data_IF_167857956508
#
_entry.id   IF_167857956508
#
_cell.length_a   1.000
_cell.length_b   1.000
_cell.length_c   1.000
_cell.angle_alpha   90.00
_cell.angle_beta   90.00
_cell.angle_gamma   90.00
#
_symmetry.space_group_name_H-M   'P 1'
#
loop_
_entity.id
_entity.type
_entity.pdbx_description
1 polymer ?
#
# COMPACT_ATOMS: atom_id res chain seq x y z
N UNK A 1 6.44 -8.45 37.93
CA UNK A 1 6.42 -7.16 37.49
C UNK A 1 7.51 -6.28 38.20
N UNK A 2 8.73 -7.09 38.98
CA UNK A 2 9.49 -5.89 40.06
C UNK A 2 10.51 -5.86 39.08
N UNK A 3 10.97 -6.29 38.14
CA UNK A 3 12.27 -6.47 37.31
C UNK A 3 12.62 -5.34 36.58
N UNK A 4 11.47 -4.41 35.82
CA UNK A 4 11.31 -3.63 35.12
C UNK A 4 11.39 -1.97 35.58
N UNK A 5 11.11 -2.21 36.73
CA UNK A 5 11.33 -0.62 37.57
C UNK A 5 12.93 -0.17 38.38
N UNK A 6 14.22 -1.15 38.58
CA UNK A 6 15.28 -1.05 38.64
C UNK A 6 16.63 -0.69 37.59
N UNK A 7 16.06 -0.97 36.32
CA UNK A 7 16.64 -0.19 35.13
C UNK A 7 16.78 0.85 35.15
N UNK A 8 16.59 1.95 35.49
CA UNK A 8 16.06 3.25 35.14
C UNK A 8 16.80 4.49 36.06
N UNK A 9 17.76 3.83 36.58
CA UNK A 9 18.37 4.90 37.21
C UNK A 9 19.87 4.58 37.30
N UNK A 10 20.15 4.64 36.12
CA UNK A 10 21.79 4.97 35.38
C UNK A 10 21.46 6.23 34.33
N UNK A 11 21.02 7.40 34.58
CA UNK A 11 21.64 8.23 32.97
C UNK A 11 20.21 8.16 32.30
N UNK A 12 19.06 8.93 32.77
CA UNK A 12 17.83 9.47 31.86
C UNK A 12 18.75 10.98 31.35
N UNK A 13 19.88 10.81 30.04
CA UNK A 13 20.66 11.40 29.87
C UNK A 13 19.69 11.81 28.37
N UNK A 14 18.71 12.73 28.07
CA UNK A 14 18.36 13.00 26.60
C UNK A 14 19.16 14.21 26.21
N UNK A 15 19.49 13.37 24.69
CA UNK A 15 20.30 14.30 24.15
C UNK A 15 20.10 14.67 22.50
N UNK A 16 19.58 15.86 22.38
CA UNK A 16 19.37 16.63 20.99
C UNK A 16 20.41 16.48 20.04
N UNK A 17 21.05 16.27 18.95
CA UNK A 17 21.61 16.96 18.17
C UNK A 17 21.24 16.38 16.63
N UNK A 18 22.12 17.70 15.42
CA UNK A 18 21.98 17.70 14.22
C UNK A 18 22.95 17.29 13.90
N UNK A 19 23.05 15.68 13.11
CA UNK A 19 23.97 15.11 12.58
C UNK A 19 24.00 15.99 11.36
N UNK A 20 25.83 15.87 10.79
CA UNK A 20 25.71 16.68 9.42
C UNK A 20 26.29 15.52 8.39
N UNK A 21 26.44 15.86 7.28
CA UNK A 21 26.96 14.55 6.42
C UNK A 21 29.20 14.42 6.62
N UNK A 22 29.27 14.94 7.14
CA UNK A 22 30.43 14.70 7.48
C UNK A 22 30.76 13.90 8.85
N UNK A 23 31.09 13.24 9.16
CA UNK A 23 31.61 12.38 10.08
C UNK A 23 31.46 12.66 11.21
N UNK A 24 29.84 12.83 12.17
CA UNK A 24 29.84 13.80 13.28
C UNK A 24 29.60 12.45 14.27
N UNK A 25 30.75 12.06 14.84
CA UNK A 25 29.82 10.78 16.29
C UNK A 25 29.31 11.70 17.16
N UNK A 26 28.50 11.83 17.66
CA UNK A 26 27.67 12.38 19.13
C UNK A 26 27.47 10.88 19.81
N UNK A 27 27.51 11.22 21.55
CA UNK A 27 27.20 10.74 22.73
C UNK A 27 28.10 11.20 24.14
N UNK A 28 28.10 10.65 24.95
CA UNK A 28 28.88 10.64 26.10
C UNK A 28 29.96 10.05 26.49
N UNK A 29 31.24 11.20 26.25
CA UNK A 29 32.85 11.03 25.81
C UNK A 29 33.31 9.98 27.68
N UNK A 30 32.27 9.99 28.92
CA UNK A 30 32.03 9.24 29.87
C UNK A 30 30.87 9.24 30.39
N UNK A 31 30.64 8.13 29.66
CA UNK A 31 29.03 7.23 30.27
C UNK A 31 28.79 6.92 31.29
N UNK A 32 30.03 5.87 31.54
CA UNK A 32 29.94 5.20 32.58
C UNK A 32 30.94 5.02 33.32
N UNK A 33 31.30 5.12 34.78
CA UNK A 33 33.24 4.96 35.26
C UNK A 33 33.43 3.26 35.24
N UNK A 34 34.19 2.69 34.76
CA UNK A 34 34.63 1.62 34.61
C UNK A 34 34.35 0.42 36.10
N UNK A 35 34.41 1.02 37.01
CA UNK A 35 34.59 0.67 38.63
C UNK A 35 32.80 0.47 39.00
N UNK A 36 31.98 1.15 38.58
CA UNK A 36 30.69 0.57 38.42
C UNK A 36 30.04 0.06 37.52
N UNK A 37 30.51 -0.43 37.16
CA UNK A 37 30.39 -2.02 35.67
C UNK A 37 30.77 -2.93 36.49
N UNK A 38 32.34 -3.01 37.10
CA UNK A 38 32.88 -4.34 37.83
C UNK A 38 31.77 -4.45 38.52
N UNK A 39 31.19 -5.41 38.70
CA UNK A 39 30.50 -6.19 40.22
C UNK A 39 28.90 -5.55 39.85
N UNK A 40 28.77 -4.98 39.33
CA UNK A 40 27.22 -4.74 39.00
C UNK A 40 26.34 -5.76 38.02
N UNK A 41 24.98 -5.70 38.57
CA UNK A 41 24.09 -6.30 37.39
C UNK A 41 24.23 -5.73 36.42
N UNK A 42 24.79 -5.06 35.75
CA UNK A 42 24.90 -4.59 34.22
C UNK A 42 26.11 -5.37 33.20
N UNK A 43 26.91 -6.20 34.09
CA UNK A 43 28.04 -7.04 33.41
C UNK A 43 27.14 -8.45 33.85
N UNK A 44 27.03 -9.60 32.95
CA UNK A 44 26.43 -10.37 32.94
C UNK A 44 27.50 -11.40 32.01
N UNK A 45 27.85 -12.68 32.67
CA UNK A 45 28.84 -13.50 31.74
C UNK A 45 29.87 -13.26 31.11
N UNK A 46 30.52 -11.76 31.33
CA UNK A 46 31.99 -10.75 30.69
C UNK A 46 31.23 -10.24 29.55
N UNK A 47 29.34 -10.30 29.18
CA UNK A 47 28.89 -9.10 28.30
C UNK A 47 28.16 -8.28 28.93
N UNK A 48 28.50 -6.80 28.48
CA UNK A 48 27.77 -5.68 28.91
C UNK A 48 26.69 -4.91 27.55
N UNK A 49 25.60 -4.81 27.65
CA UNK A 49 24.87 -4.86 26.51
C UNK A 49 24.01 -3.47 26.66
N UNK A 50 24.47 -2.51 25.75
CA UNK A 50 23.81 -1.40 25.57
C UNK A 50 23.16 -0.98 25.00
N UNK A 51 21.61 -0.33 25.44
CA UNK A 51 20.32 0.22 24.69
C UNK A 51 20.48 1.37 25.02
N UNK A 52 20.52 1.91 23.29
CA UNK A 52 20.23 3.15 22.80
C UNK A 52 18.80 3.43 22.61
N UNK A 53 18.15 4.25 22.42
CA UNK A 53 16.99 4.90 22.02
C UNK A 53 17.45 5.44 21.36
N UNK A 54 16.90 5.91 19.96
CA UNK A 54 17.09 6.84 19.29
C UNK A 54 15.41 7.47 18.52
N UNK A 55 15.48 8.91 18.96
CA UNK A 55 14.29 9.70 18.01
C UNK A 55 15.04 10.56 16.93
N UNK A 56 14.24 9.83 15.74
CA UNK A 56 14.63 11.36 14.65
C UNK A 56 13.52 12.16 14.33
N UNK A 57 13.68 13.71 14.68
CA UNK A 57 12.66 14.38 14.16
C UNK A 57 13.18 15.17 12.97
N UNK A 58 12.40 15.45 12.04
CA UNK A 58 12.54 15.85 10.73
C UNK A 58 11.65 17.41 11.26
N UNK A 59 12.39 18.59 11.17
CA UNK A 59 11.62 19.51 11.26
C UNK A 59 10.65 19.84 9.40
N UNK A 60 9.30 20.14 9.99
CA UNK A 60 8.57 20.41 8.67
C UNK A 60 8.56 21.65 8.73
N UNK A 61 9.02 22.15 7.91
CA UNK A 61 8.86 23.58 7.30
C UNK A 61 7.39 23.87 7.27
N UNK A 62 6.83 24.30 7.91
CA UNK A 62 5.68 24.58 8.01
C UNK A 62 5.92 26.40 8.26
N UNK A 63 5.54 27.35 7.01
CA UNK A 63 5.70 28.50 7.31
C UNK A 63 4.26 28.91 7.97
N UNK A 64 4.83 29.53 8.79
CA UNK A 64 3.55 30.42 9.63
C UNK A 64 3.37 31.30 8.71
N UNK A 65 2.41 31.53 7.91
CA UNK A 65 1.94 32.42 7.49
C UNK A 65 0.64 32.74 8.12
N UNK A 66 1.15 34.50 8.54
CA UNK A 66 -0.17 35.28 9.26
C UNK A 66 -0.83 35.18 8.32
N UNK A 67 -1.98 34.51 8.81
CA UNK A 67 -3.48 34.63 8.08
C UNK A 67 -3.97 35.23 8.11
N UNK A 68 -4.51 36.30 7.14
CA UNK A 68 -5.82 36.78 7.45
C UNK A 68 -7.39 35.59 7.74
N UNK A 69 -7.61 36.00 8.62
CA UNK A 69 -8.74 35.61 9.42
C UNK A 69 -10.10 34.77 8.62
N UNK A 70 -9.89 34.55 7.76
CA UNK A 70 -11.12 34.02 6.86
C UNK A 70 -10.93 32.30 7.21
N UNK A 71 -11.72 31.37 8.18
CA UNK A 71 -11.56 29.94 7.93
C UNK A 71 -12.27 29.39 6.81
N UNK A 72 -11.67 28.48 5.73
CA UNK A 72 -12.04 28.28 4.77
C UNK A 72 -12.15 27.02 4.89
N UNK A 73 -13.68 26.47 4.62
CA UNK A 73 -14.13 24.73 4.96
C UNK A 73 -13.46 24.14 3.93
N UNK A 74 -13.19 22.93 4.38
CA UNK A 74 -12.48 21.71 3.51
C UNK A 74 -13.42 21.84 2.30
N UNK A 75 -12.93 21.01 0.89
CA UNK A 75 -14.33 20.25 -0.17
C UNK A 75 -14.89 19.38 0.13
N UNK A 76 -16.29 19.86 -0.19
CA UNK A 76 -17.04 18.79 0.52
C UNK A 76 -17.58 17.73 -1.36
N UNK A 77 -17.09 18.27 -2.43
CA UNK A 77 -17.26 17.76 -3.55
C UNK A 77 -17.34 16.26 -3.62
N UNK A 78 -16.36 15.25 -3.25
CA UNK A 78 -16.76 14.40 -3.20
C UNK A 78 -18.02 13.72 -2.15
N UNK A 79 -18.42 14.20 -1.42
CA UNK A 79 -19.81 14.11 -0.78
C UNK A 79 -20.71 14.45 -1.58
N UNK A 80 -20.63 15.17 -2.21
CA UNK A 80 -21.83 15.50 -3.03
C UNK A 80 -22.05 14.68 -4.05
N UNK A 81 -20.73 14.50 -5.03
CA UNK A 81 -21.08 13.42 -6.18
C UNK A 81 -21.33 12.04 -4.88
N UNK A 82 -21.20 11.51 -4.09
CA UNK A 82 -21.48 10.39 -3.39
C UNK A 82 -22.89 10.56 -2.98
N UNK A 83 -23.51 11.54 -2.52
CA UNK A 83 -24.86 12.03 -2.39
C UNK A 83 -25.43 11.44 -3.75
N UNK A 84 -25.04 12.27 -5.14
CA UNK A 84 -25.80 11.99 -5.94
C UNK A 84 -25.85 10.61 -6.87
N UNK A 85 -24.99 9.56 -6.69
CA UNK A 85 -24.77 8.38 -6.77
C UNK A 85 -25.84 7.79 -5.84
N UNK A 86 -26.00 7.80 -4.76
CA UNK A 86 -26.84 6.88 -3.17
C UNK A 86 -27.70 7.24 -3.65
N UNK A 87 -28.44 8.70 -4.42
CA UNK A 87 -29.81 8.97 -4.02
C UNK A 87 -30.06 8.83 -5.60
N UNK A 88 -29.00 8.38 -7.06
CA UNK A 88 -29.37 8.31 -7.77
C UNK A 88 -30.55 9.20 -8.93
N UNK A 89 -30.64 10.67 -7.87
CA UNK A 89 -31.18 12.03 -8.77
C UNK A 89 -30.51 11.57 -9.74
N UNK A 90 -31.43 11.83 -11.22
CA UNK A 90 -30.49 12.48 -12.52
C UNK A 90 -29.85 11.17 -13.28
N UNK A 91 -29.73 9.99 -12.74
CA UNK A 91 -29.28 8.96 -13.49
C UNK A 91 -29.70 8.26 -14.34
N UNK A 92 -29.34 8.29 -15.83
CA UNK A 92 -29.16 7.85 -17.24
C UNK A 92 -29.07 6.89 -17.88
N UNK A 93 -28.06 6.05 -16.84
CA UNK A 93 -27.90 4.52 -17.16
C UNK A 93 -27.84 3.89 -16.36
N UNK A 94 -28.63 2.77 -16.34
CA UNK A 94 -28.48 1.43 -15.31
C UNK A 94 -27.41 0.30 -15.34
N UNK A 95 -26.90 -0.23 -14.84
CA UNK A 95 -26.57 -1.68 -15.15
C UNK A 95 -26.49 -2.67 -13.87
N UNK A 96 -26.82 -3.85 -14.53
CA UNK A 96 -27.18 -4.85 -14.40
C UNK A 96 -25.82 -5.98 -13.82
N UNK A 97 -25.41 -6.11 -12.24
CA UNK A 97 -24.74 -6.76 -12.17
C UNK A 97 -25.01 -8.22 -11.53
N UNK A 98 -24.97 -9.52 -11.31
CA UNK A 98 -25.37 -10.72 -10.90
C UNK A 98 -27.15 -10.48 -10.36
N UNK A 99 -28.23 -9.94 -11.47
CA UNK A 99 -29.36 -9.43 -11.23
C UNK A 99 -29.26 -8.13 -10.14
N UNK A 100 -28.60 -7.64 -9.66
CA UNK A 100 -28.49 -6.24 -9.02
C UNK A 100 -28.30 -5.54 -10.03
N UNK A 101 -29.95 -4.26 -9.59
CA UNK A 101 -29.50 -2.82 -10.35
C UNK A 101 -28.55 -1.62 -9.63
N UNK A 102 -27.64 -1.43 -10.65
CA UNK A 102 -27.05 -0.09 -10.59
C UNK A 102 -27.23 1.21 -10.58
N UNK A 103 -27.83 2.10 -10.52
CA UNK A 103 -27.78 3.65 -11.41
C UNK A 103 -26.75 4.77 -11.10
N UNK A 104 -26.57 5.02 -12.37
CA UNK A 104 -25.49 6.11 -12.08
C UNK A 104 -25.76 7.32 -13.58
N UNK A 105 -24.75 7.88 -13.85
CA UNK A 105 -24.49 9.07 -14.60
C UNK A 105 -23.71 8.68 -15.96
N UNK A 106 -23.91 8.96 -16.91
CA UNK A 106 -22.67 8.43 -17.77
C UNK A 106 -22.05 9.38 -18.37
N UNK A 107 -22.66 11.08 -17.80
CA UNK A 107 -21.62 12.08 -18.04
C UNK A 107 -19.91 11.65 -16.74
N UNK A 108 -20.24 11.50 -15.40
CA UNK A 108 -18.93 11.03 -14.50
C UNK A 108 -18.59 10.13 -15.25
N UNK A 109 -19.11 8.70 -15.20
CA UNK A 109 -18.44 7.49 -16.00
C UNK A 109 -17.78 7.80 -16.68
N UNK A 110 -18.10 8.57 -18.14
CA UNK A 110 -17.28 8.80 -19.29
C UNK A 110 -15.85 9.37 -19.36
N UNK A 111 -16.13 10.51 -18.43
CA UNK A 111 -14.88 11.65 -17.75
C UNK A 111 -13.61 10.70 -16.93
N UNK A 112 -14.43 10.00 -16.16
CA UNK A 112 -13.31 8.91 -14.81
C UNK A 112 -13.12 7.86 -16.02
N UNK A 113 -13.29 7.14 -16.37
CA UNK A 113 -12.70 5.84 -17.27
C UNK A 113 -13.24 5.77 -18.74
N UNK A 114 -11.77 5.87 -19.35
CA UNK A 114 -11.74 5.95 -20.73
C UNK A 114 -12.63 4.31 -21.29
N UNK A 115 -12.81 3.72 -20.73
CA UNK A 115 -13.73 2.37 -20.94
C UNK A 115 -15.73 2.42 -21.24
N UNK A 116 -15.56 3.39 -19.91
CA UNK A 116 -16.97 3.54 -20.18
C UNK A 116 -17.60 5.07 -20.86
N UNK A 117 -16.45 5.96 -20.69
CA UNK A 117 -16.61 6.61 -22.02
C UNK A 117 -16.36 6.15 -23.59
N UNK A 118 -15.79 5.24 -23.85
CA UNK A 118 -16.32 4.32 -25.14
C UNK A 118 -17.31 3.98 -25.14
N UNK A 119 -17.75 2.64 -24.07
CA UNK A 119 -19.06 2.26 -24.40
C UNK A 119 -20.29 3.50 -23.94
N UNK A 120 -20.60 4.19 -23.19
CA UNK A 120 -21.43 5.60 -23.62
C UNK A 120 -21.55 6.06 -24.47
N UNK A 121 -20.53 6.44 -24.94
CA UNK A 121 -20.47 7.74 -26.07
C UNK A 121 -19.84 7.19 -26.89
N UNK A 122 -19.33 6.19 -27.56
CA UNK A 122 -18.81 5.31 -28.61
C UNK A 122 -19.62 5.27 -29.87
N UNK A 123 -18.87 5.35 -30.75
CA UNK A 123 -20.33 5.34 -31.95
C UNK A 123 -20.66 3.69 -32.58
N UNK A 124 -20.94 2.71 -31.93
CA UNK A 124 -21.31 1.50 -32.03
C UNK A 124 -22.83 1.79 -31.14
N UNK A 125 -22.76 2.68 -30.45
CA UNK A 125 -24.12 3.23 -29.15
C UNK A 125 -25.49 3.10 -30.30
N UNK A 126 -25.62 2.74 -31.62
CA UNK A 126 -26.83 2.80 -32.56
C UNK A 126 -28.30 2.71 -32.54
N UNK A 127 -28.00 1.55 -31.05
CA UNK A 127 -29.52 0.93 -30.24
C UNK A 127 -29.31 0.39 -29.03
N UNK A 128 -28.20 0.95 -28.05
CA UNK A 128 -28.19 0.86 -26.52
C UNK A 128 -29.49 0.88 -25.80
N UNK A 129 -30.12 0.19 -25.35
CA UNK A 129 -30.77 0.20 -23.98
C UNK A 129 -30.34 0.85 -22.86
N UNK A 130 -31.01 1.25 -22.19
CA UNK A 130 -31.08 1.77 -21.13
C UNK A 130 -30.00 1.22 -19.76
N UNK A 131 -30.10 -0.05 -19.89
CA UNK A 131 -29.88 -1.18 -19.23
C UNK A 131 -28.25 -2.06 -19.59
N UNK A 132 -27.03 -1.49 -19.03
CA UNK A 132 -25.93 -2.44 -19.16
C UNK A 132 -25.32 -3.64 -18.94
N UNK A 133 -25.51 -4.62 -18.73
CA UNK A 133 -25.22 -5.92 -18.50
C UNK A 133 -23.96 -6.11 -18.17
N UNK A 134 -22.97 -6.42 -16.68
CA UNK A 134 -22.04 -6.31 -16.50
C UNK A 134 -21.93 -7.68 -15.58
N UNK A 135 -21.18 -8.71 -16.62
CA UNK A 135 -20.43 -10.09 -16.80
C UNK A 135 -18.94 -10.14 -16.05
N UNK A 136 -19.00 -10.95 -15.02
CA UNK A 136 -17.84 -11.40 -14.19
C UNK A 136 -17.42 -10.63 -13.50
N UNK A 137 -17.97 -9.80 -12.70
CA UNK A 137 -17.49 -8.89 -11.76
C UNK A 137 -18.78 -9.16 -10.70
N UNK A 138 -18.09 -8.92 -9.36
CA UNK A 138 -19.35 -9.21 -8.30
C UNK A 138 -19.28 -7.72 -7.39
N UNK A 139 -20.98 -7.77 -7.24
CA UNK A 139 -21.88 -6.96 -7.09
C UNK A 139 -21.27 -5.85 -6.10
N UNK A 140 -20.56 -6.14 -5.03
CA UNK A 140 -19.61 -5.30 -4.19
C UNK A 140 -18.02 -5.06 -4.52
N UNK A 141 -17.61 -5.52 -5.38
CA UNK A 141 -16.48 -4.74 -6.06
C UNK A 141 -17.08 -3.70 -7.34
N UNK A 142 -18.26 -4.39 -7.90
CA UNK A 142 -18.38 -2.35 -8.79
C UNK A 142 -19.07 -1.79 -8.38
N UNK A 143 -19.99 -1.79 -7.26
CA UNK A 143 -20.08 -0.83 -6.07
C UNK A 143 -19.41 0.08 -5.24
N UNK A 144 -18.28 -0.83 -5.38
CA UNK A 144 -17.04 -0.01 -5.08
C UNK A 144 -15.90 1.03 -5.75
N UNK A 145 -16.23 0.08 -7.04
CA UNK A 145 -15.44 1.31 -8.39
C UNK A 145 -16.22 2.44 -8.71
N UNK A 146 -17.87 2.29 -8.46
CA UNK A 146 -18.53 3.18 -8.95
C UNK A 146 -18.83 4.53 -7.76
N UNK A 147 -18.57 4.01 -6.60
CA UNK A 147 -17.87 4.48 -5.08
C UNK A 147 -16.99 5.64 -5.55
N UNK A 148 -15.86 4.83 -5.98
CA UNK A 148 -14.63 5.40 -6.09
C UNK A 148 -14.50 6.56 -7.26
N UNK A 149 -15.27 5.76 -8.47
CA UNK A 149 -15.43 6.92 -9.85
C UNK A 149 -16.07 8.16 -9.45
N UNK A 150 -17.02 8.52 -8.96
CA UNK A 150 -17.67 9.28 -7.90
C UNK A 150 -16.81 10.25 -6.91
N UNK A 151 -15.97 9.78 -5.82
CA UNK A 151 -15.45 10.58 -4.96
C UNK A 151 -14.03 10.13 -4.52
N UNK A 152 -13.19 9.41 -5.54
CA UNK A 152 -11.47 9.11 -5.86
C UNK A 152 -11.49 8.86 -4.27
N UNK A 153 -12.35 8.12 -3.66
CA UNK A 153 -12.06 7.67 -2.29
C UNK A 153 -11.91 5.84 -2.16
N UNK A 154 -11.32 5.63 -1.69
CA UNK A 154 -11.83 4.03 -1.10
C UNK A 154 -12.46 3.84 -0.31
N UNK A 155 -13.93 2.75 -0.53
CA UNK A 155 -15.22 2.76 0.58
C UNK A 155 -14.12 1.72 1.70
N UNK A 156 -15.01 1.92 2.80
CA UNK A 156 -14.50 1.64 3.72
C UNK A 156 -14.10 0.01 4.39
N UNK A 157 -15.09 -0.94 3.43
CA UNK A 157 -14.80 -2.34 3.09
C UNK A 157 -13.53 -2.74 2.58
N UNK A 158 -13.00 -1.88 1.48
CA UNK A 158 -11.98 -1.94 1.13
C UNK A 158 -10.51 -1.56 1.52
N UNK A 159 -10.76 -0.85 2.98
CA UNK A 159 -9.60 -0.05 3.54
C UNK A 159 -9.69 -1.15 4.81
N UNK A 160 -10.18 -2.18 5.08
CA UNK A 160 -9.80 -3.49 5.87
C UNK A 160 -8.65 -4.51 5.06
N UNK A 161 -8.04 -4.46 4.13
CA UNK A 161 -7.35 -4.92 3.09
C UNK A 161 -6.92 -6.73 2.92
N UNK A 162 -8.82 -7.03 2.84
CA UNK A 162 -8.38 -8.19 3.32
C UNK A 162 -8.09 -8.59 1.18
N UNK A 163 -7.01 -9.12 1.00
CA UNK A 163 -5.93 -9.12 -0.12
C UNK A 163 -7.18 -9.76 -1.27
N UNK A 164 -7.94 -10.76 -1.13
CA UNK A 164 -8.68 -10.99 -2.02
C UNK A 164 -9.91 -9.65 -2.92
N UNK A 165 -10.31 -9.28 -1.98
CA UNK A 165 -10.96 -8.23 -2.21
C UNK A 165 -10.48 -6.75 -3.09
N UNK A 166 -9.18 -6.90 -2.66
CA UNK A 166 -8.33 -5.41 -3.29
C UNK A 166 -7.51 -6.30 -4.62
N UNK A 167 -7.48 -7.48 -5.00
CA UNK A 167 -7.30 -8.01 -5.89
C UNK A 167 -8.23 -7.81 -6.64
N UNK A 168 -9.66 -8.16 -6.26
CA UNK A 168 -10.55 -8.29 -7.28
C UNK A 168 -11.04 -6.41 -7.71
N UNK A 169 -10.72 -5.64 -7.13
CA UNK A 169 -10.38 -4.50 -7.25
C UNK A 169 -9.39 -3.73 -8.49
N UNK A 170 -8.01 -4.85 -7.95
CA UNK A 170 -7.32 -4.34 -9.33
C UNK A 170 -7.72 -4.43 -10.80
N UNK A 171 -8.52 -5.85 -10.22
CA UNK A 171 -8.42 -6.27 -12.27
C UNK A 171 -10.19 -5.57 -12.46
N UNK A 172 -10.78 -4.82 -11.81
CA UNK A 172 -12.00 -4.04 -12.01
C UNK A 172 -11.49 -2.28 -12.27
N UNK A 173 -10.24 -2.17 -11.41
CA UNK A 173 -9.43 -0.62 -11.95
C UNK A 173 -8.84 -1.21 -13.38
N UNK A 174 -8.19 -1.86 -13.45
CA UNK A 174 -7.47 -1.83 -15.16
C UNK A 174 -8.71 -1.82 -16.21
N UNK A 175 -9.78 -3.17 -15.88
CA UNK A 175 -10.73 -3.47 -17.00
C UNK A 175 -11.40 -2.07 -17.33
N UNK A 176 -11.38 -1.20 -16.22
CA UNK A 176 -11.97 0.08 -16.86
C UNK A 176 -10.94 1.38 -16.66
N UNK A 177 -9.80 1.19 -17.13
CA UNK A 177 -8.52 2.12 -17.06
C UNK A 177 -9.04 3.48 -16.15
N UNK A 178 -9.13 3.06 -14.71
CA UNK A 178 -9.23 3.95 -13.70
C UNK A 178 -7.90 3.92 -12.65
N UNK A 179 -6.69 4.23 -13.54
CA UNK A 179 -5.48 4.01 -12.95
C UNK A 179 -4.97 4.91 -11.78
N UNK A 180 -5.45 5.78 -11.06
CA UNK A 180 -5.23 6.12 -9.81
C UNK A 180 -5.67 5.20 -9.04
N UNK A 181 -7.64 4.83 -8.84
CA UNK A 181 -7.65 3.30 -8.05
C UNK A 181 -6.79 1.69 -8.18
N UNK A 182 -6.24 1.87 -9.77
CA UNK A 182 -5.21 0.36 -9.65
C UNK A 182 -3.97 0.58 -8.97
N UNK A 183 -3.51 1.67 -9.26
CA UNK A 183 -2.25 1.94 -8.24
C UNK A 183 -2.15 2.09 -6.89
N UNK A 184 -3.78 2.77 -6.61
CA UNK A 184 -3.93 2.77 -5.02
C UNK A 184 -3.70 1.32 -4.22
N UNK A 185 -4.53 0.32 -5.58
CA UNK A 185 -4.63 -1.48 -5.24
C UNK A 185 -3.41 -1.97 -4.91
N UNK A 186 -2.77 -1.33 -5.77
CA UNK A 186 -1.17 -2.52 -6.14
C UNK A 186 -0.27 -1.77 -4.95
N UNK A 187 -0.11 -0.37 -4.15
CA UNK A 187 -0.10 -0.09 -2.83
C UNK A 187 -0.46 -1.13 -1.89
N UNK A 188 -1.90 -1.24 -1.65
CA UNK A 188 -2.43 -1.79 -0.87
C UNK A 188 -2.04 -3.62 -0.62
N UNK A 189 -1.93 -4.10 -2.12
CA UNK A 189 -1.23 -5.40 -2.11
C UNK A 189 -0.32 -5.33 -2.05
N UNK A 190 0.74 -4.46 -2.16
CA UNK A 190 2.15 -5.00 -1.82
C UNK A 190 2.53 -4.62 -0.08
N UNK A 191 1.79 -3.99 0.61
CA UNK A 191 2.15 -3.49 1.92
C UNK A 191 1.52 -4.90 2.56
N UNK A 192 0.34 -5.87 1.83
CA UNK A 192 0.21 -7.63 2.37
C UNK A 192 0.55 -8.40 1.68
N UNK A 193 1.96 -8.20 1.00
CA UNK A 193 2.80 -9.60 0.65
C UNK A 193 2.93 -10.60 1.88
N UNK A 194 3.06 -11.67 1.85
CA UNK A 194 3.64 -12.66 2.36
C UNK A 194 4.07 -14.02 2.00
N UNK A 195 4.12 -14.63 2.43
CA UNK A 195 4.44 -16.06 2.10
C UNK A 195 3.72 -16.73 1.19
N UNK A 196 2.28 -16.63 1.56
CA UNK A 196 1.30 -17.68 1.19
C UNK A 196 0.81 -16.90 -0.15
N UNK A 197 1.00 -15.29 -0.17
CA UNK A 197 0.15 -14.71 -0.93
C UNK A 197 1.22 -14.21 -2.17
N UNK A 198 2.19 -13.98 -2.01
CA UNK A 198 3.43 -13.31 -2.80
C UNK A 198 3.33 -13.74 -4.05
N UNK A 199 3.10 -15.25 -4.50
CA UNK A 199 2.86 -16.05 -5.75
C UNK A 199 1.48 -15.33 -6.36
N UNK A 200 0.59 -15.94 -5.98
CA UNK A 200 -0.61 -15.46 -6.47
C UNK A 200 -0.67 -13.51 -6.89
N UNK A 201 -0.10 -12.79 -6.11
CA UNK A 201 -0.01 -11.39 -6.25
C UNK A 201 0.98 -11.03 -7.37
N UNK A 202 2.02 -11.60 -7.24
CA UNK A 202 2.69 -11.54 -8.50
C UNK A 202 2.10 -11.96 -10.15
N UNK A 203 1.67 -13.08 -9.99
CA UNK A 203 0.63 -13.63 -11.12
C UNK A 203 -0.37 -12.66 -11.56
N UNK A 204 -0.94 -12.20 -11.08
CA UNK A 204 -1.83 -10.68 -11.15
C UNK A 204 -0.99 -9.20 -11.00
N UNK A 205 -0.12 -8.99 -10.60
CA UNK A 205 0.80 -8.09 -11.20
C UNK A 205 0.97 -8.33 -12.40
N UNK A 206 1.60 -9.51 -12.89
CA UNK A 206 1.80 -9.89 -14.39
C UNK A 206 0.97 -9.77 -15.40
N UNK A 207 -0.48 -9.98 -15.11
CA UNK A 207 -1.53 -10.19 -15.82
C UNK A 207 -2.05 -9.23 -15.99
N UNK A 208 -2.05 -7.69 -14.84
CA UNK A 208 -2.60 -6.44 -15.59
C UNK A 208 -1.56 -5.60 -15.44
N UNK A 209 -0.45 -6.40 -15.59
CA UNK A 209 1.02 -5.24 -16.47
C UNK A 209 1.23 -4.30 -14.82
N UNK A 210 0.96 -4.69 -13.94
CA UNK A 210 1.49 -3.94 -12.45
C UNK A 210 3.05 -3.77 -12.76
N UNK A 211 3.43 -3.01 -12.81
CA UNK A 211 5.50 -3.43 -12.91
C UNK A 211 6.23 -2.33 -11.26
N UNK A 212 4.99 -1.86 -10.91
CA UNK A 212 5.33 -1.11 -9.52
C UNK A 212 4.94 -2.77 -8.36
N UNK A 213 3.70 -3.21 -8.27
CA UNK A 213 3.83 -4.29 -7.44
C UNK A 213 4.46 -5.52 -7.59
N UNK A 214 4.98 -6.17 -8.76
CA UNK A 214 5.53 -6.72 -9.41
C UNK A 214 6.76 -6.97 -8.93
N UNK A 215 7.56 -5.58 -9.03
CA UNK A 215 8.61 -5.66 -8.46
C UNK A 215 8.60 -5.51 -6.97
N UNK A 216 7.67 -5.36 -6.19
CA UNK A 216 7.83 -5.47 -4.98
C UNK A 216 7.58 -6.67 -4.64
N UNK A 217 6.50 -7.92 -5.44
CA UNK A 217 6.75 -9.33 -5.24
C UNK A 217 8.29 -9.52 -5.39
N UNK A 218 8.95 -9.98 -6.61
CA UNK A 218 10.32 -10.04 -6.38
C UNK A 218 11.23 -9.44 -5.32
N UNK A 219 11.18 -8.30 -4.89
CA UNK A 219 12.01 -8.05 -4.04
C UNK A 219 11.87 -8.52 -2.56
N UNK A 220 11.00 -8.95 -2.17
CA UNK A 220 10.23 -9.84 -1.33
C UNK A 220 10.40 -11.33 -1.35
N UNK A 221 10.63 -11.57 -2.18
CA UNK A 221 11.02 -13.13 -3.19
C UNK A 221 12.48 -13.57 -2.60
N UNK A 222 13.25 -12.52 -3.25
CA UNK A 222 14.28 -12.18 -3.35
C UNK A 222 14.86 -11.88 -1.88
N UNK A 223 14.29 -11.57 -0.66
CA UNK A 223 14.75 -11.17 0.62
C UNK A 223 14.95 -12.23 1.19
N UNK A 224 16.55 -12.45 1.90
CA UNK A 224 17.35 -13.50 2.28
C UNK A 224 16.26 -14.41 2.92
N UNK A 225 15.39 -14.08 3.74
CA UNK A 225 14.45 -14.66 5.01
C UNK A 225 13.32 -15.33 4.74
N UNK A 226 13.33 -14.56 2.96
CA UNK A 226 11.94 -15.13 2.26
C UNK A 226 11.78 -16.30 1.71
N UNK A 227 13.12 -16.35 0.71
CA UNK A 227 13.09 -17.31 -0.84
C UNK A 227 12.63 -18.67 -0.32
N UNK A 228 13.56 -18.75 0.64
CA UNK A 228 13.51 -20.65 0.84
C UNK A 228 11.86 -20.67 1.59
N UNK A 229 11.15 -20.33 2.42
CA UNK A 229 9.87 -20.87 2.84
C UNK A 229 9.00 -20.39 1.35
N UNK A 230 9.12 -19.09 0.76
CA UNK A 230 8.29 -19.35 -0.75
C UNK A 230 8.79 -20.20 -1.95
N UNK A 231 9.89 -21.04 -1.44
CA UNK A 231 9.93 -22.11 -2.64
C UNK A 231 8.82 -23.33 -2.18
N UNK A 232 8.96 -23.31 -0.81
CA UNK A 232 7.88 -24.37 -0.47
C UNK A 232 6.44 -24.34 -0.97
N UNK A 233 5.78 -23.13 -0.85
CA UNK A 233 4.61 -22.92 -1.47
C UNK A 233 4.61 -23.74 -2.77
N UNK A 234 2.72 -24.29 -2.97
CA UNK A 234 2.29 -24.58 -3.95
C UNK A 234 2.02 -23.37 -4.76
N UNK A 235 1.95 -22.40 -4.60
CA UNK A 235 1.77 -20.75 -5.40
C UNK A 235 2.91 -21.25 -6.38
N UNK A 236 4.41 -21.30 -5.38
CA UNK A 236 5.63 -21.16 -6.10
C UNK A 236 6.10 -22.01 -6.97
N UNK A 237 5.77 -22.87 -6.64
CA UNK A 237 5.73 -24.37 -7.67
C UNK A 237 5.09 -23.92 -9.45
N UNK A 238 3.75 -23.71 -8.90
CA UNK A 238 2.93 -23.17 -10.13
C UNK A 238 3.63 -21.97 -10.88
N UNK A 239 3.46 -20.67 -9.92
CA UNK A 239 4.29 -19.83 -10.84
C UNK A 239 5.95 -20.19 -11.74
N UNK A 240 6.59 -21.04 -10.96
CA UNK A 240 7.72 -21.64 -11.72
C UNK A 240 7.05 -22.47 -13.33
N UNK A 241 6.15 -22.88 -12.80
CA UNK A 241 5.63 -23.81 -14.22
C UNK A 241 5.15 -23.24 -15.02
N UNK A 242 4.04 -22.15 -14.83
CA UNK A 242 3.57 -20.90 -15.70
C UNK A 242 4.40 -19.71 -16.00
N UNK A 243 5.64 -19.81 -15.97
CA UNK A 243 6.32 -18.45 -15.88
C UNK A 243 7.77 -18.64 -15.62
N UNK A 244 8.50 -20.00 -16.48
CA UNK A 244 10.10 -19.95 -15.65
C UNK A 244 10.89 -19.15 -15.79
N UNK A 245 10.66 -17.65 -16.63
CA UNK A 245 11.08 -16.65 -16.87
C UNK A 245 11.28 -15.84 -15.10
N UNK A 246 10.19 -15.97 -14.46
CA UNK A 246 10.25 -15.35 -13.33
C UNK A 246 11.68 -15.63 -11.93
N UNK A 247 11.78 -17.07 -12.29
CA UNK A 247 12.80 -17.45 -11.53
C UNK A 247 14.49 -17.02 -11.46
N UNK A 248 14.53 -16.69 -12.76
CA UNK A 248 15.62 -16.01 -13.63
C UNK A 248 15.80 -14.32 -12.81
N UNK A 249 14.51 -13.95 -13.04
CA UNK A 249 14.96 -12.65 -12.19
C UNK A 249 14.91 -12.02 -10.91
N UNK A 250 14.31 -13.52 -9.94
CA UNK A 250 13.97 -13.53 -8.73
C UNK A 250 15.67 -13.72 -8.10
N UNK A 251 16.49 -14.35 -9.05
CA UNK A 251 17.63 -14.97 -8.68
C UNK A 251 18.81 -13.59 -9.68
N UNK A 252 18.33 -13.01 -10.42
CA UNK A 252 19.02 -11.85 -10.39
C UNK A 252 19.23 -10.60 -9.71
N UNK A 253 17.65 -10.77 -9.09
CA UNK A 253 17.69 -9.85 -8.26
C UNK A 253 18.46 -10.00 -6.65
N UNK A 254 18.05 -11.61 -6.37
CA UNK A 254 19.00 -11.93 -4.59
C UNK A 254 20.63 -11.49 -5.44
N UNK A 255 20.90 -11.27 -6.79
CA UNK A 255 22.88 -11.62 -6.83
C UNK A 255 22.88 -10.30 -6.53
N UNK A 256 21.83 -9.18 -7.38
CA UNK A 256 21.80 -7.64 -6.73
C UNK A 256 21.89 -6.97 -5.43
N UNK A 257 21.19 -8.04 -4.21
CA UNK A 257 21.22 -7.74 -2.61
C UNK A 257 22.48 -8.16 -2.38
N UNK A 258 23.09 -8.92 -2.95
CA UNK A 258 24.09 -9.63 -2.47
C UNK A 258 25.65 -8.92 -2.43
N UNK A 259 25.48 -8.04 -3.80
CA UNK A 259 26.12 -7.61 -3.99
C UNK A 259 26.03 -5.83 -3.09
N UNK A 260 24.98 -5.46 -2.71
CA UNK A 260 25.04 -4.06 -2.30
C UNK A 260 25.15 -4.14 -0.92
N UNK A 261 25.23 -5.65 -0.18
CA UNK A 261 26.09 -5.81 1.41
C UNK A 261 27.35 -5.88 1.33
N UNK A 262 27.85 -6.07 0.34
CA UNK A 262 29.15 -6.15 0.33
C UNK A 262 30.09 -5.28 -0.14
N UNK A 263 29.83 -4.54 -0.51
CA UNK A 263 30.21 -2.46 -0.51
C UNK A 263 29.93 -1.86 0.59
#
# INVERSE_FOLDING_TARGET
MENAARLSQVTNSYMKHTFSPASDNWGFIKFIEKSKIQGSPFLENDCLTIRCLLTVTKESRTQDVETNSIVVPPSNLHQDFGNMLHDGEGADVTFTVCGQLFHAHRCVLAFRSPVFRAELFGPLRENATECIKIDDMEPMIFEALLHFIYTDTLPDNCKDGKAAAMQHMLVAADRYGVDRLRLLCERKLSEAIDVETVSTTLALAEQHHCSQLRGACIRFMASPDMLGPVMLTDGFKHLVASCPLILKEVLDEVSRIWRDKSS
#
